data_IF_338200862701
#
_entry.id   IF_338200862701
#
_cell.length_a   1.000
_cell.length_b   1.000
_cell.length_c   1.000
_cell.angle_alpha   90.00
_cell.angle_beta   90.00
_cell.angle_gamma   90.00
#
_symmetry.space_group_name_H-M   'P 1'
#
loop_
_entity.id
_entity.type
_entity.pdbx_description
1 polymer ?
#
# COMPACT_ATOMS: atom_id res chain seq x y z
N UNK A 1 0.21 -13.15 -7.48
CA UNK A 1 -1.05 -12.81 -7.67
C UNK A 1 -0.74 -11.94 -6.88
N UNK A 2 -1.90 -10.95 -7.29
CA UNK A 2 -1.56 -9.47 -6.34
C UNK A 2 -3.07 -9.49 -5.33
N UNK A 3 -2.76 -9.09 -3.85
CA UNK A 3 -4.13 -8.57 -3.51
C UNK A 3 -4.44 -6.88 -3.64
N UNK A 4 -5.66 -7.31 -3.66
CA UNK A 4 -6.44 -5.80 -3.93
C UNK A 4 -7.03 -5.28 -2.71
N UNK A 5 -6.72 -4.06 -2.30
CA UNK A 5 -7.63 -2.80 -1.09
C UNK A 5 -8.27 -2.41 -2.24
N UNK A 6 -9.72 -2.55 -1.99
CA UNK A 6 -10.95 -2.46 -1.99
C UNK A 6 -11.76 -1.54 -0.79
N UNK A 7 -11.08 -0.89 -0.18
CA UNK A 7 -11.17 -0.15 0.95
C UNK A 7 -10.73 1.09 1.17
N UNK A 8 -11.25 2.46 1.61
CA UNK A 8 -10.69 3.54 1.53
C UNK A 8 -9.63 3.59 2.43
N UNK A 9 -9.89 2.89 3.84
CA UNK A 9 -8.76 2.76 5.43
C UNK A 9 -8.82 1.29 5.47
N UNK A 10 -7.67 0.43 4.81
CA UNK A 10 -7.71 -0.66 5.54
C UNK A 10 -6.43 -0.58 6.77
N UNK A 11 -7.45 -0.47 7.55
CA UNK A 11 -6.49 -0.50 9.12
C UNK A 11 -5.85 -1.84 9.44
N UNK A 12 -4.73 -2.00 10.06
CA UNK A 12 -4.19 -2.23 10.72
C UNK A 12 -4.26 -1.79 12.49
N UNK A 13 -5.36 -2.73 13.27
CA UNK A 13 -5.42 -2.34 14.10
C UNK A 13 -4.53 -2.44 15.71
N UNK A 14 -4.20 -1.92 16.38
CA UNK A 14 -4.01 -1.55 18.07
C UNK A 14 -3.65 -3.02 17.77
N UNK A 15 -1.77 -3.79 18.07
CA UNK A 15 -1.89 -5.25 18.51
C UNK A 15 -2.18 -5.97 18.04
N UNK A 16 -2.28 -5.88 16.43
CA UNK A 16 -2.51 -6.52 15.50
C UNK A 16 -1.10 -6.24 14.17
N UNK A 17 -0.89 -7.68 13.47
CA UNK A 17 0.55 -7.62 12.59
C UNK A 17 -0.51 -7.86 11.50
N UNK A 18 0.38 -7.24 10.64
CA UNK A 18 0.30 -7.38 8.78
C UNK A 18 1.52 -8.04 8.60
N UNK A 19 1.69 -9.62 8.53
CA UNK A 19 2.63 -10.34 7.57
C UNK A 19 2.76 -10.50 6.67
N UNK A 20 3.86 -9.89 5.26
CA UNK A 20 3.85 -10.71 4.41
C UNK A 20 4.90 -11.76 3.67
N UNK A 21 4.44 -12.66 2.73
CA UNK A 21 5.89 -13.04 2.62
C UNK A 21 6.75 -12.39 1.53
N UNK A 22 7.64 -12.90 1.18
CA UNK A 22 7.85 -12.26 -0.16
C UNK A 22 7.45 -12.84 -1.53
N UNK A 23 7.23 -11.76 -2.58
CA UNK A 23 6.72 -11.75 -3.85
C UNK A 23 5.20 -11.56 -4.06
N UNK A 24 4.75 -10.57 -2.21
CA UNK A 24 3.48 -10.28 -2.10
C UNK A 24 3.45 -8.95 -2.95
N UNK A 25 2.62 -8.28 -4.13
CA UNK A 25 2.17 -7.13 -4.21
C UNK A 25 0.40 -6.71 -3.95
N UNK A 26 0.52 -5.59 -2.66
CA UNK A 26 -0.79 -4.79 -2.28
C UNK A 26 -1.09 -3.74 -3.32
N UNK A 27 -2.02 -4.31 -3.95
CA UNK A 27 -2.87 -2.71 -4.55
C UNK A 27 -3.96 -1.91 -4.44
N UNK A 28 -3.68 -1.20 -4.94
CA UNK A 28 -4.64 -0.32 -3.99
C UNK A 28 -5.87 0.87 -4.80
N UNK A 29 -7.19 0.96 -4.39
CA UNK A 29 -7.90 1.46 -5.38
C UNK A 29 -7.49 3.24 -5.24
N UNK A 30 -8.18 3.96 -6.18
CA UNK A 30 -8.60 5.27 -5.65
C UNK A 30 -8.86 5.61 -3.95
N UNK A 31 -7.80 6.18 -3.48
CA UNK A 31 -8.48 7.22 -2.19
C UNK A 31 -8.02 6.08 -0.87
N UNK A 32 -7.81 4.97 -1.57
CA UNK A 32 -7.29 3.80 -0.48
C UNK A 32 -6.33 4.55 0.50
N UNK A 33 -5.68 4.26 1.61
CA UNK A 33 -4.65 4.21 2.87
C UNK A 33 -4.78 2.80 3.32
N UNK A 34 -3.57 2.87 3.54
CA UNK A 34 -2.74 1.75 4.58
C UNK A 34 -2.87 2.47 5.75
N UNK A 35 -3.70 1.93 6.62
CA UNK A 35 -3.32 2.64 8.43
C UNK A 35 -2.28 1.59 8.97
N UNK A 36 -1.49 2.20 9.83
CA UNK A 36 -1.25 1.37 10.93
C UNK A 36 -1.31 1.87 11.89
N UNK A 37 -2.37 1.81 13.11
CA UNK A 37 -2.94 1.99 13.79
C UNK A 37 -1.94 2.08 15.38
N UNK A 38 -2.57 3.41 16.15
CA UNK A 38 -1.24 3.48 17.29
C UNK A 38 -1.08 2.26 18.42
N UNK A 39 -0.51 2.04 18.91
CA UNK A 39 -0.39 1.12 19.95
C UNK A 39 -0.07 -0.54 19.56
N UNK A 40 1.31 -0.49 18.93
CA UNK A 40 1.80 -2.31 18.53
C UNK A 40 1.81 -2.90 17.77
N UNK A 41 0.62 -1.85 16.43
CA UNK A 41 0.15 -2.23 15.75
C UNK A 41 1.78 -2.41 14.08
N UNK A 42 1.85 -3.42 13.28
CA UNK A 42 2.86 -3.60 12.49
C UNK A 42 2.71 -4.11 11.02
N UNK A 43 3.42 -3.80 10.29
CA UNK A 43 3.65 -4.17 8.95
C UNK A 43 4.88 -4.86 8.79
N UNK A 44 5.05 -6.61 8.83
CA UNK A 44 6.22 -7.35 9.14
C UNK A 44 6.42 -7.69 7.31
N UNK A 45 7.80 -7.68 7.57
CA UNK A 45 8.29 -8.04 5.69
C UNK A 45 7.69 -6.67 4.69
N UNK A 46 7.48 -5.88 5.16
CA UNK A 46 7.25 -5.00 3.66
C UNK A 46 8.49 -4.15 3.04
N UNK A 47 9.75 -4.36 3.55
CA UNK A 47 10.51 -4.55 2.45
C UNK A 47 10.94 -6.37 1.96
N UNK A 48 10.54 -7.03 1.97
CA UNK A 48 10.69 -8.26 1.23
C UNK A 48 11.13 -8.32 0.27
N UNK A 49 11.91 -9.52 -0.58
CA UNK A 49 11.73 -9.71 -1.94
C UNK A 49 10.56 -9.23 -2.70
N UNK A 50 10.56 -8.73 -3.67
CA UNK A 50 9.26 -9.09 -4.57
C UNK A 50 8.09 -7.97 -3.53
N UNK A 51 8.14 -7.54 -2.56
CA UNK A 51 7.28 -7.16 -1.96
C UNK A 51 7.09 -5.46 -2.59
N UNK A 52 5.81 -5.26 -3.07
CA UNK A 52 5.42 -3.49 -3.39
C UNK A 52 3.90 -3.46 -3.03
N UNK A 53 3.64 -1.92 -2.62
CA UNK A 53 2.57 -1.02 -2.82
C UNK A 53 2.52 -0.55 -3.82
N UNK A 54 1.35 -0.63 -4.49
CA UNK A 54 0.97 -0.21 -5.74
C UNK A 54 -0.20 0.15 -6.18
N UNK A 55 -0.65 1.11 -7.17
CA UNK A 55 -2.13 1.29 -7.77
C UNK A 55 -2.71 -0.05 -8.73
N UNK A 56 -3.90 -0.14 -8.06
CA UNK A 56 -4.84 -1.01 -9.11
C UNK A 56 -4.62 -0.85 -10.82
N UNK A 57 -4.17 0.12 -10.91
CA UNK A 57 -3.87 -0.13 -12.29
C UNK A 57 -2.67 -0.31 -12.98
N UNK A 58 -1.60 -1.05 -11.59
CA UNK A 58 -0.44 -0.99 -12.46
C UNK A 58 -0.14 -2.52 -13.28
N UNK A 59 -0.39 -2.55 -14.20
CA UNK A 59 -0.29 -4.27 -15.02
C UNK A 59 1.36 -4.77 -14.37
N UNK A 60 2.54 -4.03 -14.61
CA UNK A 60 3.52 -4.22 -14.63
C UNK A 60 3.53 -4.72 -13.39
N UNK A 61 3.05 -5.11 -12.30
CA UNK A 61 3.84 -6.00 -10.85
C UNK A 61 2.19 -6.99 -10.70
N UNK A 62 2.34 -8.30 -11.56
CA UNK A 62 1.57 -9.60 -11.00
C UNK A 62 0.51 -9.23 -11.45
N UNK A 63 0.01 -8.16 -13.12
CA UNK A 63 -1.35 -8.55 -13.63
C UNK A 63 -2.24 -7.30 -13.44
N UNK A 64 -2.89 -7.65 -14.78
CA UNK A 64 -4.03 -6.17 -15.22
C UNK A 64 -4.94 -6.92 -14.06
N UNK A 65 -4.95 -5.48 -12.79
CA UNK A 65 -6.35 -6.45 -11.73
C UNK A 65 -7.73 -5.61 -11.90
N UNK A 66 -7.55 -3.99 -12.99
CA UNK A 66 -8.76 -4.07 -13.33
C UNK A 66 -9.14 -4.40 -14.69
N UNK A 67 -8.47 -5.19 -15.53
CA UNK A 67 -9.25 -6.06 -16.38
C UNK A 67 -9.47 -4.67 -17.60
N UNK A 68 -8.88 -3.91 -17.40
CA UNK A 68 -8.90 -3.19 -18.73
C UNK A 68 -7.97 -2.77 -19.97
N UNK A 69 -7.17 -3.90 -19.41
CA UNK A 69 -6.12 -4.06 -20.66
C UNK A 69 -4.66 -3.02 -20.81
N UNK A 70 -5.29 -2.51 -21.62
CA UNK A 70 -4.13 -1.05 -21.21
C UNK A 70 -4.48 0.25 -21.34
N UNK A 71 -5.92 0.55 -21.16
CA UNK A 71 -6.89 1.56 -21.09
C UNK A 71 -6.75 2.36 -20.09
N UNK A 72 -6.15 2.34 -18.69
CA UNK A 72 -5.32 3.06 -18.00
C UNK A 72 -4.02 2.51 -17.80
N UNK A 73 -3.63 3.75 -17.20
CA UNK A 73 -2.04 3.21 -16.82
C UNK A 73 -1.75 4.17 -14.92
N UNK A 74 -0.59 3.34 -14.04
CA UNK A 74 -0.56 3.86 -12.99
C UNK A 74 0.03 5.23 -13.00
N UNK A 75 -0.25 6.63 -12.02
CA UNK A 75 0.05 7.47 -11.57
C UNK A 75 0.18 7.84 -10.76
N UNK A 76 0.99 8.85 -10.39
CA UNK A 76 0.99 9.16 -8.93
C UNK A 76 0.34 9.87 -8.29
N UNK A 77 -0.31 9.70 -7.27
CA UNK A 77 -1.95 10.65 -7.03
C UNK A 77 -3.52 9.29 -6.81
N UNK A 78 -2.63 8.14 -7.33
CA UNK A 78 -3.72 7.18 -7.68
C UNK A 78 -4.26 6.59 -6.55
N UNK A 79 -3.95 6.45 -5.35
CA UNK A 79 -3.95 5.99 -3.83
C UNK A 79 -3.11 7.37 -2.49
N UNK A 80 -3.36 6.84 -1.56
CA UNK A 80 -3.16 8.05 -0.42
C UNK A 80 -2.09 7.70 -0.18
N UNK A 81 -1.18 6.01 0.07
CA UNK A 81 -0.24 6.13 0.55
C UNK A 81 -0.25 4.78 2.06
N UNK A 82 0.88 4.83 2.84
CA UNK A 82 0.60 4.34 4.40
C UNK A 82 0.82 5.27 4.87
N UNK A 83 -0.23 4.92 5.94
CA UNK A 83 -0.79 5.63 6.50
C UNK A 83 0.10 5.29 8.46
N UNK A 84 0.81 6.00 8.97
CA UNK A 84 1.53 5.46 10.03
C UNK A 84 1.15 6.51 11.35
N UNK A 85 0.13 6.28 11.90
CA UNK A 85 -0.54 6.67 12.74
C UNK A 85 0.50 6.31 14.14
N UNK A 86 1.14 5.55 13.93
CA UNK A 86 2.09 5.70 15.30
C UNK A 86 3.29 6.59 15.45
N UNK A 87 3.61 7.33 14.01
CA UNK A 87 4.50 8.56 14.76
C UNK A 87 4.17 9.29 15.71
N UNK A 88 4.96 10.12 16.39
CA UNK A 88 4.93 11.30 17.39
C UNK A 88 4.41 12.44 16.65
N UNK A 89 3.39 12.98 17.27
CA UNK A 89 3.20 14.35 16.91
C UNK A 89 4.33 15.06 16.67
N UNK A 90 3.89 15.39 14.88
CA UNK A 90 4.79 16.59 14.04
C UNK A 90 5.92 15.35 13.37
N UNK A 91 5.74 14.06 13.18
CA UNK A 91 6.75 13.59 12.40
C UNK A 91 6.16 13.20 11.14
N UNK A 92 6.54 12.49 10.25
CA UNK A 92 5.73 12.22 8.56
C UNK A 92 4.87 11.05 8.80
N UNK A 93 3.77 11.51 8.96
CA UNK A 93 2.61 10.47 8.86
C UNK A 93 2.19 9.60 8.03
N UNK A 94 3.29 9.72 6.77
CA UNK A 94 3.38 8.69 5.95
C UNK A 94 4.62 8.23 5.69
N UNK A 95 5.14 6.44 4.98
CA UNK A 95 5.95 6.19 4.77
C UNK A 95 6.79 6.61 3.38
N UNK A 96 7.71 6.26 3.04
CA UNK A 96 8.45 6.55 2.15
C UNK A 96 9.37 5.63 1.52
N UNK A 97 9.03 4.38 1.25
CA UNK A 97 9.74 3.38 1.20
C UNK A 97 9.90 3.41 -0.73
N UNK A 98 11.36 2.61 -0.87
CA UNK A 98 11.49 2.72 -2.37
C UNK A 98 10.26 1.45 -3.01
N UNK A 99 9.33 0.69 -2.14
CA UNK A 99 8.76 -0.59 -2.79
C UNK A 99 7.19 0.41 -2.60
N UNK A 100 6.86 1.62 -2.12
CA UNK A 100 5.92 2.09 -2.22
C UNK A 100 5.97 3.03 -3.61
N UNK A 101 4.79 2.54 -4.41
CA UNK A 101 4.02 3.26 -6.31
C UNK A 101 3.33 3.91 -6.32
N UNK A 102 3.29 4.95 -6.71
CA UNK A 102 2.05 6.01 -7.30
C UNK A 102 0.95 6.27 -6.42
N UNK A 103 1.63 6.23 -4.91
CA UNK A 103 0.89 7.34 -3.94
C UNK A 103 0.82 8.55 -3.89
N UNK A 104 -0.02 9.28 -3.09
CA UNK A 104 0.00 10.42 -3.01
C UNK A 104 1.17 11.52 -2.58
N UNK A 105 2.49 10.32 -1.90
CA UNK A 105 3.54 11.16 -1.97
C UNK A 105 4.91 11.08 -2.92
N UNK A 106 4.16 9.90 -3.73
CA UNK A 106 5.57 9.94 -4.62
C UNK A 106 5.06 9.84 -6.04
#
# INVERSE_FOLDING_TARGET
MPFVIDDNDFWITSGSTLTLADDVVLKFRPYSTLVLDDGESALINHDGSGVFFTSYKDDSLKGDTNADGTATTPADEDWNGIYDNTAPVGGPFYFSWANILYDSIH
#
